data_IF_046403546072
#
_entry.id   IF_046403546072
#
_cell.length_a   1.000
_cell.length_b   1.000
_cell.length_c   1.000
_cell.angle_alpha   90.00
_cell.angle_beta   90.00
_cell.angle_gamma   90.00
#
_symmetry.space_group_name_H-M   'P 1'
#
loop_
_entity.id
_entity.type
_entity.pdbx_description
1 polymer ?
#
# COMPACT_ATOMS: atom_id res chain seq x y z
N UNK A 1 -1.24 -16.03 7.34
CA UNK A 1 0.01 -15.14 6.30
C UNK A 1 1.06 -15.48 7.34
N UNK A 2 2.23 -16.33 6.67
CA UNK A 2 3.46 -16.70 8.15
C UNK A 2 4.50 -15.74 7.64
N UNK A 3 5.43 -15.24 8.60
CA UNK A 3 6.39 -14.20 8.80
C UNK A 3 6.40 -12.77 8.03
N UNK A 4 4.73 -12.36 8.53
CA UNK A 4 4.67 -11.09 7.90
C UNK A 4 4.57 -10.11 9.32
N UNK A 5 5.32 -9.25 9.51
CA UNK A 5 4.96 -8.15 10.50
C UNK A 5 4.05 -7.65 10.15
N UNK A 6 3.06 -7.70 10.60
CA UNK A 6 1.62 -6.82 10.43
C UNK A 6 1.56 -5.61 11.54
N UNK A 7 2.28 -5.20 12.12
CA UNK A 7 2.57 -4.80 13.81
C UNK A 7 3.63 -3.33 12.97
N UNK A 8 4.73 -4.09 12.51
CA UNK A 8 5.75 -2.96 12.62
C UNK A 8 5.36 -2.67 10.78
N UNK A 9 4.64 -3.37 9.79
CA UNK A 9 4.04 -2.59 9.00
C UNK A 9 3.03 -0.89 8.91
N UNK A 10 2.40 -1.70 10.29
CA UNK A 10 1.26 -0.27 10.76
C UNK A 10 1.66 0.63 11.21
N UNK A 11 2.87 0.16 11.83
CA UNK A 11 3.59 1.57 12.51
C UNK A 11 4.95 1.97 11.72
N UNK A 12 5.11 1.46 9.91
CA UNK A 12 5.88 2.53 9.07
C UNK A 12 4.51 3.61 8.34
N UNK A 13 3.69 3.97 8.51
CA UNK A 13 2.63 4.92 7.33
C UNK A 13 4.11 5.60 6.61
N UNK A 14 3.23 5.91 5.88
CA UNK A 14 3.97 6.89 4.62
C UNK A 14 5.24 5.73 4.19
N UNK A 15 5.87 4.82 4.67
CA UNK A 15 6.80 3.99 4.97
C UNK A 15 8.33 4.73 4.93
N UNK A 16 8.24 5.37 5.54
CA UNK A 16 9.63 6.54 6.48
C UNK A 16 10.29 6.23 7.18
N UNK A 17 9.77 4.81 8.07
CA UNK A 17 11.34 3.91 8.53
C UNK A 17 11.51 2.78 8.06
N UNK A 18 11.21 2.31 6.53
CA UNK A 18 11.87 1.40 5.99
C UNK A 18 11.65 0.23 6.23
N UNK A 19 10.42 -0.02 7.33
CA UNK A 19 10.03 -1.33 7.54
C UNK A 19 9.30 -1.80 6.79
N UNK A 20 7.90 -1.16 5.38
CA UNK A 20 6.79 -1.74 4.61
C UNK A 20 8.01 -2.26 3.44
N UNK A 21 9.60 -1.85 3.63
CA UNK A 21 10.43 -2.20 2.20
C UNK A 21 10.92 -3.54 2.69
N UNK A 22 11.33 -3.57 3.76
CA UNK A 22 11.59 -4.97 4.57
C UNK A 22 10.80 -5.99 4.42
N UNK A 23 9.34 -5.38 4.53
CA UNK A 23 8.16 -6.63 4.82
C UNK A 23 7.34 -6.87 3.50
N UNK A 24 7.66 -6.33 2.70
CA UNK A 24 6.87 -6.31 1.04
C UNK A 24 7.39 -7.25 0.54
N UNK A 25 8.95 -7.92 0.48
CA UNK A 25 8.95 -9.46 -0.43
C UNK A 25 7.81 -10.53 0.18
N UNK A 26 7.77 -10.37 1.37
CA UNK A 26 7.31 -11.04 2.48
C UNK A 26 5.59 -11.46 2.40
N UNK A 27 5.08 -10.09 2.03
CA UNK A 27 3.58 -10.04 1.33
C UNK A 27 3.20 -10.04 0.32
N UNK A 28 4.45 -10.16 -0.65
CA UNK A 28 4.29 -9.62 -1.87
C UNK A 28 3.95 -11.18 -3.07
N UNK A 29 4.91 -12.03 -2.37
CA UNK A 29 5.36 -13.14 -2.34
C UNK A 29 3.72 -13.88 -1.84
N UNK A 30 3.19 -13.83 -0.89
CA UNK A 30 1.69 -14.37 -0.73
C UNK A 30 0.83 -13.63 -0.71
N UNK A 31 0.39 -12.73 -1.74
CA UNK A 31 -0.68 -11.84 -2.17
C UNK A 31 -1.37 -12.48 -2.41
N UNK A 32 -1.19 -13.41 -3.21
CA UNK A 32 -2.57 -14.96 -3.81
C UNK A 32 -3.17 -14.87 -2.36
N UNK A 33 -2.85 -14.92 -1.24
CA UNK A 33 -3.40 -15.39 -0.59
C UNK A 33 -4.65 -14.04 0.14
N UNK A 34 -4.30 -12.97 -0.30
CA UNK A 34 -5.37 -11.39 -0.41
C UNK A 34 -6.17 -11.16 -1.35
N UNK A 35 -6.53 -12.59 -2.74
CA UNK A 35 -7.01 -11.43 -3.65
C UNK A 35 -8.52 -12.50 -3.08
N UNK A 36 -9.87 -12.21 -3.27
CA UNK A 36 -11.16 -12.12 -3.30
C UNK A 36 -11.50 -11.57 -1.36
N UNK A 37 -9.91 -11.48 -0.39
CA UNK A 37 -10.65 -10.91 0.49
C UNK A 37 -11.28 -8.98 0.81
N UNK A 38 -12.15 -9.21 1.41
CA UNK A 38 -12.70 -8.01 2.18
C UNK A 38 -12.03 -6.73 2.42
N UNK A 39 -11.68 -6.09 2.04
CA UNK A 39 -11.33 -4.70 2.30
C UNK A 39 -11.13 -4.43 3.84
N UNK A 40 -12.30 -4.89 4.78
CA UNK A 40 -11.86 -4.66 6.55
C UNK A 40 -11.19 -5.67 6.48
N UNK A 41 -10.71 -6.52 6.35
CA UNK A 41 -9.83 -7.92 6.60
C UNK A 41 -8.27 -7.18 6.36
N UNK A 42 -8.18 -6.68 4.91
CA UNK A 42 -7.28 -5.93 4.63
C UNK A 42 -6.89 -4.87 5.33
N UNK A 43 -7.36 -3.86 5.60
CA UNK A 43 -7.08 -2.70 6.62
C UNK A 43 -6.89 -3.67 8.18
N UNK A 44 -7.44 -4.54 8.60
CA UNK A 44 -7.14 -4.90 9.89
C UNK A 44 -5.43 -5.64 9.41
N UNK A 45 -5.20 -6.09 8.86
CA UNK A 45 -3.98 -6.87 8.21
C UNK A 45 -2.80 -5.96 7.97
N UNK A 46 -2.77 -4.76 6.90
CA UNK A 46 -2.14 -4.09 6.67
C UNK A 46 -2.11 -2.32 7.36
N UNK A 47 -3.85 -2.17 8.17
CA UNK A 47 -3.85 -0.83 8.57
C UNK A 47 -4.10 0.43 7.84
N UNK A 48 -4.67 1.30 8.00
CA UNK A 48 -5.25 2.39 6.80
C UNK A 48 -3.65 2.64 5.95
N UNK A 49 -4.62 2.74 4.39
CA UNK A 49 -3.51 3.80 3.68
C UNK A 49 -3.18 4.66 3.94
N UNK A 50 -1.97 4.82 3.08
CA UNK A 50 -1.58 6.48 3.32
C UNK A 50 -2.36 6.65 2.14
N UNK A 51 -2.94 6.32 1.33
CA UNK A 51 -3.97 7.03 -0.03
C UNK A 51 -4.36 6.52 -0.22
N UNK A 52 -6.09 6.56 -0.44
CA UNK A 52 -7.25 6.30 -0.91
C UNK A 52 -7.94 6.68 -1.81
N UNK A 53 -8.44 6.30 -3.09
CA UNK A 53 -8.60 7.29 -4.32
C UNK A 53 -10.29 5.93 -4.76
N UNK A 54 -11.01 7.02 -4.45
CA UNK A 54 -12.52 6.37 -4.95
C UNK A 54 -12.03 6.56 -6.69
N UNK A 55 -12.25 5.35 -7.34
CA UNK A 55 -12.35 5.30 -8.99
C UNK A 55 -13.75 5.25 -9.33
N UNK A 56 -14.32 5.23 -10.84
CA UNK A 56 -15.69 5.33 -11.30
C UNK A 56 -15.88 3.88 -11.16
N UNK A 57 -17.30 4.08 -10.92
CA UNK A 57 -17.87 2.43 -9.86
C UNK A 57 -18.06 1.73 -8.98
N UNK A 58 -17.87 2.79 -8.42
CA UNK A 58 -17.20 2.36 -6.57
C UNK A 58 -16.27 1.28 -6.40
N UNK A 59 -15.46 1.54 -7.31
CA UNK A 59 -14.30 0.36 -6.98
C UNK A 59 -13.24 1.95 -6.18
N UNK A 60 -12.73 0.84 -5.17
CA UNK A 60 -11.82 1.66 -4.57
C UNK A 60 -9.89 1.29 -5.00
N UNK A 61 -8.96 2.31 -4.10
CA UNK A 61 -7.68 1.60 -4.50
C UNK A 61 -7.16 1.93 -3.08
N UNK A 62 -6.69 1.53 -2.36
CA UNK A 62 -5.53 1.93 -1.22
C UNK A 62 -4.27 2.02 -1.69
N UNK A 63 -3.64 2.63 -1.47
CA UNK A 63 -2.26 2.60 -1.41
C UNK A 63 -1.46 3.05 -0.53
N UNK A 64 0.11 2.22 -0.34
CA UNK A 64 0.84 2.05 0.36
C UNK A 64 2.22 2.23 0.37
N UNK A 65 3.16 3.45 0.56
CA UNK A 65 3.69 3.58 0.68
C UNK A 65 5.27 3.07 1.06
N UNK A 66 6.02 2.18 0.01
CA UNK A 66 7.21 0.94 0.61
C UNK A 66 8.63 1.40 1.09
N UNK A 67 9.43 2.99 0.70
CA UNK A 67 9.84 3.32 0.90
C UNK A 67 10.20 4.85 1.07
N UNK A 68 11.17 5.27 2.33
CA UNK A 68 10.99 7.18 1.91
C UNK A 68 11.09 7.65 0.75
N UNK A 69 10.15 8.55 0.76
CA UNK A 69 10.41 9.88 -0.40
C UNK A 69 10.17 11.11 0.03
N UNK A 70 9.46 12.08 -1.13
CA UNK A 70 9.01 13.16 -0.65
C UNK A 70 7.87 13.00 -0.09
N UNK A 71 7.11 12.10 -0.07
CA UNK A 71 5.99 11.83 1.25
C UNK A 71 6.57 12.17 2.54
N UNK A 72 7.86 11.58 2.74
CA UNK A 72 8.17 12.15 4.42
C UNK A 72 8.41 13.09 4.69
N UNK A 73 8.45 14.32 4.30
CA UNK A 73 8.53 15.61 4.29
C UNK A 73 8.00 16.67 3.93
N UNK A 74 6.83 17.08 4.98
CA UNK A 74 5.48 18.27 4.10
C UNK A 74 6.44 19.52 3.65
N UNK A 75 5.69 19.62 2.23
CA UNK A 75 6.19 20.88 1.36
C UNK A 75 7.56 20.02 0.67
N UNK A 76 7.74 18.97 0.78
CA UNK A 76 8.86 18.62 -0.34
C UNK A 76 8.31 18.67 -1.67
N UNK A 77 9.70 19.25 -2.64
CA UNK A 77 9.15 19.02 -3.99
C UNK A 77 10.08 17.84 -4.62
N UNK A 78 9.95 17.05 -3.70
CA UNK A 78 11.44 15.26 -4.17
C UNK A 78 9.43 14.69 -4.24
N UNK A 79 10.32 13.70 -5.39
CA UNK A 79 9.02 12.69 -5.66
C UNK A 79 8.96 11.87 -4.81
N UNK A 80 7.99 11.63 -4.79
CA UNK A 80 7.59 10.33 -3.83
C UNK A 80 7.44 8.91 -4.18
N UNK A 81 7.76 8.34 -3.21
CA UNK A 81 8.54 6.87 -3.40
C UNK A 81 7.42 5.85 -4.13
N UNK A 82 7.56 4.95 -4.39
CA UNK A 82 7.02 3.83 -5.23
C UNK A 82 5.88 3.23 -3.94
N UNK A 83 5.04 2.83 -4.26
CA UNK A 83 3.95 2.71 -3.60
C UNK A 83 3.63 0.78 -4.18
N UNK A 84 2.79 0.29 -3.03
CA UNK A 84 1.64 -0.68 -3.11
C UNK A 84 0.26 -0.07 -3.53
N UNK A 85 -0.18 -1.09 -4.83
CA UNK A 85 -1.73 -0.66 -5.03
C UNK A 85 -2.31 -1.77 -4.28
N UNK A 86 -3.06 -1.89 -4.04
CA UNK A 86 -4.39 -2.51 -3.87
C UNK A 86 -5.59 -2.46 -4.30
N UNK A 87 -6.11 -2.96 -5.31
CA UNK A 87 -7.51 -2.44 -6.35
C UNK A 87 -8.83 -3.26 -5.21
N UNK A 88 -9.44 -2.69 -5.03
CA UNK A 88 -11.02 -3.37 -4.71
C UNK A 88 -12.11 -3.12 -5.82
N UNK A 89 -12.46 -4.35 -5.79
CA UNK A 89 -13.83 -4.39 -6.84
C UNK A 89 -14.76 -4.05 -6.02
N UNK A 90 -16.25 -4.25 -6.95
CA UNK A 90 -17.32 -3.66 -6.45
C UNK A 90 -18.03 -4.61 -5.47
N UNK A 91 -17.73 -5.47 -4.97
CA UNK A 91 -18.03 -6.66 -3.90
C UNK A 91 -16.47 -6.16 -2.79
N UNK A 92 -16.45 -5.07 -2.59
CA UNK A 92 -14.97 -4.86 -1.70
C UNK A 92 -13.90 -5.46 -1.51
N UNK A 93 -13.59 -6.49 -2.39
CA UNK A 93 -12.70 -7.82 -2.66
C UNK A 93 -11.73 -6.94 -3.05
N UNK A 94 -10.16 -8.00 -2.84
CA UNK A 94 -8.99 -7.65 -3.72
C UNK A 94 -9.44 -8.14 -4.92
N UNK A 95 -8.68 -7.37 -6.06
CA UNK A 95 -8.76 -8.34 -7.41
C UNK A 95 -7.66 -7.93 -8.03
N UNK A 96 -6.87 -6.92 -7.42
CA UNK A 96 -5.25 -6.64 -8.06
C UNK A 96 -4.25 -5.81 -6.87
N UNK A 97 -2.79 -6.88 -6.87
CA UNK A 97 -1.95 -5.83 -5.94
C UNK A 97 -0.75 -5.79 -6.80
N UNK A 98 -0.20 -4.74 -7.30
CA UNK A 98 0.72 -4.45 -7.56
C UNK A 98 1.78 -3.26 -7.16
N UNK A 99 2.81 -3.45 -7.19
CA UNK A 99 4.11 -2.43 -7.40
C UNK A 99 3.68 -1.16 -8.17
N UNK A 100 3.67 0.26 -7.56
CA UNK A 100 3.61 1.31 -8.69
C UNK A 100 5.42 1.66 -8.99
N UNK A 101 5.27 1.77 -10.26
CA UNK A 101 6.49 2.90 -10.36
C UNK A 101 6.45 4.05 -8.95
N UNK A 102 8.02 4.53 -8.93
CA UNK A 102 7.85 6.08 -8.17
C UNK A 102 7.10 7.23 -8.85
N UNK A 103 6.52 8.00 -8.10
CA UNK A 103 6.18 9.39 -8.86
C UNK A 103 7.05 9.71 -9.49
N UNK A 104 7.15 10.42 -10.99
CA UNK A 104 8.04 11.52 -11.88
C UNK A 104 7.74 12.19 -10.58
N UNK A 105 8.95 13.43 -11.06
CA UNK A 105 9.20 14.52 -10.26
C UNK A 105 8.62 15.46 -11.49
N UNK A 106 7.60 16.03 -10.20
CA UNK A 106 6.88 17.15 -11.28
C UNK A 106 7.90 18.57 -10.78
N UNK A 107 7.80 18.86 -12.42
CA UNK A 107 8.70 20.10 -12.71
C UNK A 107 8.57 21.13 -12.16
#
# INVERSE_FOLDING_TARGET
>A
MSGFDATAWKQDARGCKGQRRALFNTLYQQRDALYGVHIGAVSELLGSPDEEELQEQVQRVYYYYLEPGGQCTPGSTAPKSRRLMVRFGSLGTVTEMLPTAPAPAQP
#
